data_IF_885533162659
#
_entry.id   IF_885533162659
#
_cell.length_a   1.000
_cell.length_b   1.000
_cell.length_c   1.000
_cell.angle_alpha   90.00
_cell.angle_beta   90.00
_cell.angle_gamma   90.00
#
_symmetry.space_group_name_H-M   'P 1'
#
loop_
_entity.id
_entity.type
_entity.pdbx_description
1 polymer ?
#
# COMPACT_ATOMS: atom_id res chain seq x y z
N UNK A 1 0.81 3.23 -7.14
CA UNK A 1 1.04 3.23 -6.06
C UNK A 1 0.60 4.55 -5.53
N UNK A 2 -0.18 4.65 -4.67
CA UNK A 2 -0.85 6.10 -3.64
C UNK A 2 0.16 6.26 -2.74
N UNK A 3 0.77 7.44 -2.87
CA UNK A 3 1.06 8.10 -1.85
C UNK A 3 -0.07 7.83 -0.02
N UNK A 4 0.47 8.13 1.19
CA UNK A 4 -0.22 8.14 2.17
C UNK A 4 -1.53 9.48 2.14
N UNK A 5 -0.59 10.48 1.57
CA UNK A 5 -1.46 12.20 1.61
C UNK A 5 -2.92 11.71 0.26
N UNK A 6 -2.46 10.80 -0.81
CA UNK A 6 -3.24 10.71 -1.43
C UNK A 6 -4.52 10.01 -1.30
N UNK A 7 -4.20 9.08 -0.60
CA UNK A 7 -5.21 8.11 0.10
C UNK A 7 -6.28 8.51 0.73
N UNK A 8 -5.73 9.26 2.04
CA UNK A 8 -6.42 10.26 2.68
C UNK A 8 -7.29 11.12 1.85
N UNK A 9 -6.77 11.45 0.83
CA UNK A 9 -7.26 12.53 0.05
C UNK A 9 -8.53 11.91 -0.76
N UNK A 10 -8.54 10.82 -1.33
CA UNK A 10 -9.29 9.71 -1.61
C UNK A 10 -10.93 9.29 -0.72
N UNK A 11 -10.56 9.13 0.18
CA UNK A 11 -11.17 8.83 1.25
C UNK A 11 -11.74 10.11 1.90
N UNK A 12 -11.79 10.91 2.38
CA UNK A 12 -11.96 12.37 2.19
C UNK A 12 -13.22 12.62 1.13
N UNK A 13 -12.92 12.49 0.01
CA UNK A 13 -13.92 12.74 -1.61
C UNK A 13 -14.69 11.64 -1.60
N UNK A 14 -14.56 10.66 -0.86
CA UNK A 14 -15.73 9.44 -0.93
C UNK A 14 -16.78 9.88 0.45
N UNK A 15 -15.87 10.47 1.36
CA UNK A 15 -16.82 11.03 2.46
C UNK A 15 -18.06 12.49 2.60
N UNK A 16 -17.19 13.30 1.25
CA UNK A 16 -17.96 14.12 0.87
C UNK A 16 -19.07 13.83 -0.82
N UNK A 17 -19.41 12.50 -0.59
CA UNK A 17 -20.48 11.45 -1.62
C UNK A 17 -19.96 12.28 -3.27
N UNK A 18 -18.51 11.93 -3.00
CA UNK A 18 -18.33 12.12 -4.36
C UNK A 18 -18.17 10.59 -5.27
N UNK A 19 -18.41 10.29 -6.34
CA UNK A 19 -18.61 9.20 -7.15
C UNK A 19 -17.07 8.81 -7.49
N UNK A 20 -16.66 7.56 -7.43
CA UNK A 20 -15.73 6.85 -7.74
C UNK A 20 -14.93 7.79 -9.10
N UNK A 21 -15.99 7.98 -10.63
CA UNK A 21 -14.85 8.61 -11.49
C UNK A 21 -15.00 10.01 -11.50
N UNK A 22 -15.39 10.90 -10.51
CA UNK A 22 -14.93 11.65 -10.04
C UNK A 22 -14.20 11.83 -9.24
N UNK A 23 -13.82 11.34 -8.00
CA UNK A 23 -12.48 11.15 -7.79
C UNK A 23 -11.40 10.86 -8.87
N UNK A 24 -11.35 9.71 -9.10
CA UNK A 24 -10.42 9.80 -10.40
C UNK A 24 -9.94 10.86 -11.24
N UNK A 25 -11.06 11.64 -12.01
CA UNK A 25 -10.87 12.89 -12.88
C UNK A 25 -9.74 13.58 -11.93
N UNK A 26 -10.16 14.12 -10.52
CA UNK A 26 -10.01 15.04 -9.81
C UNK A 26 -8.45 14.63 -9.28
N UNK A 27 -8.06 13.40 -9.22
CA UNK A 27 -7.08 12.49 -8.30
C UNK A 27 -6.01 12.41 -9.52
N UNK A 28 -6.41 12.19 -10.92
CA UNK A 28 -5.51 11.62 -12.11
C UNK A 28 -5.14 10.39 -11.59
N UNK A 29 -6.27 9.88 -11.35
CA UNK A 29 -5.78 8.15 -11.40
C UNK A 29 -6.84 7.03 -12.11
N UNK A 30 -6.58 6.26 -12.31
CA UNK A 30 -7.15 5.21 -12.90
C UNK A 30 -8.55 4.74 -11.98
N UNK A 31 -9.98 4.68 -12.14
CA UNK A 31 -10.99 4.43 -11.18
C UNK A 31 -10.60 2.94 -10.93
N UNK A 32 -10.01 2.06 -11.26
CA UNK A 32 -9.67 0.64 -10.71
C UNK A 32 -8.80 1.08 -9.29
N UNK A 33 -7.69 1.91 -9.93
CA UNK A 33 -7.16 2.29 -8.52
C UNK A 33 -7.92 3.29 -7.43
N UNK A 34 -8.47 3.89 -7.33
CA UNK A 34 -9.29 4.07 -6.43
C UNK A 34 -10.24 3.32 -5.84
N UNK A 35 -11.05 2.49 -6.34
CA UNK A 35 -11.77 1.51 -6.17
C UNK A 35 -11.07 0.50 -5.02
N UNK A 36 -9.95 0.00 -5.88
CA UNK A 36 -8.74 -0.57 -4.94
C UNK A 36 -8.43 0.04 -3.38
N UNK A 37 -8.18 1.28 -3.44
CA UNK A 37 -8.01 1.83 -2.48
C UNK A 37 -9.34 2.11 -1.61
N UNK A 38 -10.15 2.48 -1.92
CA UNK A 38 -11.84 2.63 -1.23
C UNK A 38 -12.08 1.03 -0.68
N UNK A 39 -11.59 0.28 -1.42
CA UNK A 39 -11.39 -1.20 -0.88
C UNK A 39 -11.74 -1.94 0.06
N UNK A 40 -10.04 -1.19 0.42
CA UNK A 40 -9.03 -1.61 0.93
C UNK A 40 -7.76 -3.12 1.00
N UNK A 41 -8.21 -2.97 -0.57
CA UNK A 41 -7.25 -4.22 -1.02
C UNK A 41 -5.54 -3.58 -1.12
N UNK A 42 -5.42 -2.40 -1.05
CA UNK A 42 -4.39 -1.93 -1.29
C UNK A 42 -3.52 -0.71 -0.10
N UNK A 43 -3.06 -0.70 0.16
CA UNK A 43 -2.54 -0.15 1.34
C UNK A 43 -1.73 0.81 0.42
N UNK A 44 -1.37 2.13 1.25
CA UNK A 44 -0.62 3.15 0.45
C UNK A 44 0.58 2.70 1.29
N UNK A 45 2.01 3.33 0.61
CA UNK A 45 3.21 2.94 0.69
C UNK A 45 4.01 1.25 0.46
N UNK A 46 2.77 0.50 0.46
CA UNK A 46 2.91 -1.12 0.54
C UNK A 46 2.78 -1.55 -0.66
N UNK A 47 4.06 -1.91 -1.46
CA UNK A 47 3.85 -2.56 -2.62
C UNK A 47 2.68 -4.39 -2.42
N UNK A 48 1.94 -4.61 -2.82
CA UNK A 48 1.37 -5.85 -2.13
C UNK A 48 2.10 -6.78 -3.61
N UNK A 49 2.75 -7.70 -2.96
CA UNK A 49 3.38 -8.53 -3.32
C UNK A 49 2.80 -10.06 -3.75
N UNK A 50 2.93 -10.01 -5.63
CA UNK A 50 2.19 -10.94 -5.83
C UNK A 50 2.57 -12.61 -5.60
N UNK A 51 3.75 -12.60 -4.55
CA UNK A 51 4.38 -13.99 -4.18
C UNK A 51 5.11 -13.77 -2.79
N UNK A 52 4.82 -14.97 -2.04
CA UNK A 52 5.74 -14.92 -0.69
C UNK A 52 6.86 -14.18 -1.03
N UNK A 53 7.50 -13.66 0.18
CA UNK A 53 8.89 -13.29 0.17
C UNK A 53 9.60 -14.24 0.41
N UNK A 54 10.32 -14.91 -0.74
CA UNK A 54 11.64 -15.46 -0.55
C UNK A 54 12.56 -15.43 0.44
N UNK A 55 12.58 -14.28 0.97
CA UNK A 55 13.50 -14.24 2.36
C UNK A 55 12.59 -14.60 3.71
N UNK A 56 11.40 -15.06 3.86
CA UNK A 56 10.80 -14.67 4.58
C UNK A 56 11.33 -16.34 5.14
N UNK A 57 11.82 -17.17 4.58
CA UNK A 57 12.51 -18.57 5.34
C UNK A 57 13.64 -18.48 5.68
N UNK A 58 14.32 -16.95 5.93
CA UNK A 58 15.86 -16.86 6.23
C UNK A 58 15.83 -16.08 7.22
N UNK A 59 14.40 -15.22 7.95
CA UNK A 59 14.59 -14.03 8.65
C UNK A 59 15.00 -14.74 9.82
N UNK A 60 14.03 -15.91 10.28
CA UNK A 60 14.56 -16.24 12.09
C UNK A 60 16.47 -16.64 11.65
N UNK A 61 17.05 -17.23 10.86
CA UNK A 61 18.43 -17.34 11.07
C UNK A 61 19.04 -16.22 11.01
N UNK A 62 18.67 -14.91 9.90
CA UNK A 62 19.64 -13.18 10.34
C UNK A 62 18.74 -12.96 11.31
N UNK A 63 17.89 -12.79 11.71
CA UNK A 63 17.50 -12.01 13.19
C UNK A 63 18.75 -12.76 14.46
N UNK A 64 19.34 -14.07 14.34
CA UNK A 64 19.70 -14.74 15.51
C UNK A 64 20.86 -14.35 15.45
N UNK A 65 21.77 -13.93 13.76
CA UNK A 65 22.54 -13.77 13.53
C UNK A 65 23.34 -12.39 13.75
N UNK A 66 22.15 -11.60 13.55
CA UNK A 66 22.26 -9.84 13.71
C UNK A 66 22.48 -9.60 15.52
N UNK A 67 21.36 -10.63 16.19
CA UNK A 67 22.12 -10.56 17.31
C UNK A 67 23.51 -10.88 18.40
N UNK A 68 24.20 -11.88 17.62
CA UNK A 68 25.20 -12.96 17.72
C UNK A 68 26.21 -11.70 17.08
N UNK A 69 26.16 -11.08 16.12
CA UNK A 69 26.98 -10.39 15.44
C UNK A 69 26.53 -9.20 14.79
N UNK A 70 26.70 -7.51 15.71
CA UNK A 70 25.86 -6.33 14.82
C UNK A 70 26.33 -6.01 13.08
N UNK A 71 27.69 -6.53 13.32
CA UNK A 71 28.68 -6.12 12.44
C UNK A 71 28.34 -6.75 10.87
N UNK A 72 27.19 -8.00 10.50
CA UNK A 72 26.92 -8.50 9.34
C UNK A 72 26.05 -7.41 8.43
#
# INVERSE_FOLDING_TARGET
MLSERSSVDIHALQRQGMTISEIARRTNHDRKTIRAYLAGERQPGVRQRASPDPFDGFVDYVAARLIEDPHL
#
